data_IF_874362685039
#
_entry.id   IF_874362685039
#
_cell.length_a   1.000
_cell.length_b   1.000
_cell.length_c   1.000
_cell.angle_alpha   90.00
_cell.angle_beta   90.00
_cell.angle_gamma   90.00
#
_symmetry.space_group_name_H-M   'P 1'
#
loop_
_entity.id
_entity.type
_entity.pdbx_description
1 polymer ?
#
# COMPACT_ATOMS: atom_id res chain seq x y z
N UNK A 1 -18.29 3.23 3.80
CA UNK A 1 -18.05 4.52 3.89
C UNK A 1 -16.92 4.88 4.13
N UNK A 2 -16.06 5.51 3.58
CA UNK A 2 -14.65 6.12 3.29
C UNK A 2 -14.22 6.93 4.50
N UNK A 3 -13.45 6.73 5.17
CA UNK A 3 -13.01 7.29 6.41
C UNK A 3 -11.37 8.17 5.91
N UNK A 4 -11.66 9.45 6.72
CA UNK A 4 -10.39 10.64 6.45
C UNK A 4 -8.94 10.19 7.35
N UNK A 5 -7.80 9.72 6.33
CA UNK A 5 -6.59 9.90 7.42
C UNK A 5 -6.29 10.35 7.23
N UNK A 6 -5.10 11.05 8.33
CA UNK A 6 -4.08 12.15 8.25
C UNK A 6 -3.24 10.77 8.94
N UNK A 7 -1.63 11.01 8.36
CA UNK A 7 -0.61 10.33 8.91
C UNK A 7 0.63 11.56 8.99
N UNK A 8 0.28 12.77 9.01
CA UNK A 8 1.31 13.61 9.38
C UNK A 8 2.22 13.42 10.48
N UNK A 9 1.53 13.31 11.93
CA UNK A 9 2.70 12.67 13.05
C UNK A 9 3.28 11.42 12.94
N UNK A 10 2.27 10.52 12.12
CA UNK A 10 2.36 9.28 12.35
C UNK A 10 3.81 8.46 12.16
N UNK A 11 4.78 7.99 12.97
CA UNK A 11 5.87 6.69 12.64
C UNK A 11 5.29 5.39 13.53
N UNK A 12 5.55 4.51 12.55
CA UNK A 12 5.82 2.90 12.87
C UNK A 12 7.45 2.27 12.93
N UNK A 13 7.25 2.07 13.70
CA UNK A 13 8.55 1.23 14.01
C UNK A 13 8.56 0.04 14.10
N UNK A 14 9.29 -1.00 13.05
CA UNK A 14 9.17 -2.42 13.36
C UNK A 14 10.97 -2.79 13.45
N UNK A 15 11.05 -4.04 13.13
CA UNK A 15 12.40 -4.53 13.65
C UNK A 15 13.52 -3.86 12.55
N UNK A 16 13.07 -3.36 11.27
CA UNK A 16 13.98 -3.27 10.19
C UNK A 16 13.18 -2.08 9.63
N UNK A 17 12.53 -1.63 9.83
CA UNK A 17 11.70 -0.53 9.00
C UNK A 17 11.40 0.80 9.76
N UNK A 18 10.77 1.63 9.18
CA UNK A 18 10.20 3.23 9.78
C UNK A 18 9.29 3.27 8.51
N UNK A 19 7.89 3.44 8.97
CA UNK A 19 6.81 3.62 8.27
C UNK A 19 6.89 5.18 8.39
N UNK A 20 6.90 6.45 7.69
CA UNK A 20 7.12 7.61 8.35
C UNK A 20 6.36 8.65 7.05
N UNK A 21 5.81 9.91 7.24
CA UNK A 21 5.41 10.73 6.10
C UNK A 21 6.27 10.87 5.68
N UNK A 22 5.94 11.08 4.18
CA UNK A 22 7.41 11.60 3.54
C UNK A 22 7.61 13.06 3.57
N UNK A 23 8.79 13.23 2.57
CA UNK A 23 9.63 14.16 2.99
C UNK A 23 10.09 15.09 1.67
N UNK A 24 10.31 16.44 1.21
CA UNK A 24 11.24 16.57 0.09
C UNK A 24 12.09 16.20 -0.07
N UNK A 25 13.22 15.80 1.02
CA UNK A 25 14.20 15.08 0.56
C UNK A 25 13.97 13.85 0.24
N UNK A 26 13.00 12.92 0.31
CA UNK A 26 13.04 11.65 -0.46
C UNK A 26 12.94 11.60 -2.09
N UNK A 27 12.54 12.61 -2.23
CA UNK A 27 12.97 12.35 -4.38
C UNK A 27 13.50 11.57 -4.84
N UNK A 28 15.14 11.61 -4.37
CA UNK A 28 16.09 10.89 -5.03
C UNK A 28 15.44 9.38 -4.88
N UNK A 29 15.69 9.09 -3.83
CA UNK A 29 15.30 7.48 -3.24
C UNK A 29 13.59 7.11 -4.20
N UNK A 30 13.33 7.93 -3.72
CA UNK A 30 11.29 7.55 -4.62
C UNK A 30 12.10 7.54 -6.30
N UNK A 31 12.61 8.44 -7.03
CA UNK A 31 13.09 7.89 -8.28
C UNK A 31 13.81 7.02 -8.54
N UNK A 32 14.69 6.38 -7.55
CA UNK A 32 15.75 5.68 -8.09
C UNK A 32 14.54 4.16 -8.25
N UNK A 33 13.01 3.97 -7.31
CA UNK A 33 12.42 2.69 -7.22
C UNK A 33 11.43 2.82 -8.66
N UNK A 34 10.92 4.19 -8.36
CA UNK A 34 9.86 4.30 -9.17
C UNK A 34 9.97 4.17 -10.76
N UNK A 35 11.58 4.68 -10.87
CA UNK A 35 11.99 4.94 -12.30
C UNK A 35 12.20 3.19 -12.58
N UNK A 36 12.13 2.48 -11.76
CA UNK A 36 12.36 0.52 -12.73
C UNK A 36 11.43 0.37 -13.25
N UNK A 37 11.48 0.10 -14.52
CA UNK A 37 10.30 -0.56 -15.55
C UNK A 37 10.16 -1.97 -14.11
N UNK A 38 8.63 -2.22 -14.59
CA UNK A 38 7.84 -3.31 -13.99
C UNK A 38 7.54 -2.99 -12.03
N UNK A 39 8.14 -2.13 -11.51
CA UNK A 39 7.94 -1.75 -10.23
C UNK A 39 6.58 -0.58 -10.10
N UNK A 40 6.06 0.12 -10.92
CA UNK A 40 4.86 0.83 -11.19
C UNK A 40 4.08 -0.26 -11.73
N UNK A 41 3.86 -0.68 -12.70
CA UNK A 41 3.31 -1.57 -13.07
C UNK A 41 2.52 -1.90 -12.75
N UNK A 42 3.05 -3.13 -11.95
CA UNK A 42 2.28 -4.25 -10.65
C UNK A 42 1.68 -3.52 -9.77
N UNK A 43 1.81 -2.15 -9.79
CA UNK A 43 1.05 -1.11 -8.54
C UNK A 43 -0.32 -0.48 -9.70
N UNK A 44 -0.08 -0.53 -11.05
CA UNK A 44 -0.94 -0.09 -11.64
C UNK A 44 -0.98 1.83 -12.21
N UNK A 45 0.38 2.04 -12.14
CA UNK A 45 0.73 3.03 -12.77
C UNK A 45 2.34 2.87 -13.88
N UNK A 46 2.48 3.22 -14.31
CA UNK A 46 3.86 3.51 -15.44
C UNK A 46 5.31 3.85 -14.74
N UNK A 47 6.00 3.30 -14.50
CA UNK A 47 7.41 3.78 -14.41
C UNK A 47 7.95 4.99 -14.54
N UNK A 48 8.25 6.20 -13.73
CA UNK A 48 8.33 7.54 -13.85
C UNK A 48 9.64 7.43 -14.87
N UNK A 49 9.64 8.05 -15.92
CA UNK A 49 10.48 8.22 -16.98
C UNK A 49 11.13 9.57 -16.74
N UNK A 50 10.93 10.88 -15.87
CA UNK A 50 11.19 11.73 -15.30
C UNK A 50 11.23 12.01 -14.16
N UNK A 51 11.85 12.15 -14.02
CA UNK A 51 12.04 12.70 -12.02
C UNK A 51 11.53 13.92 -11.73
N UNK A 52 10.70 14.80 -12.65
CA UNK A 52 9.48 15.39 -12.10
C UNK A 52 8.40 14.86 -12.37
N UNK A 53 8.23 13.65 -12.66
CA UNK A 53 6.69 12.89 -12.79
C UNK A 53 7.14 12.56 -11.35
N UNK A 54 8.05 12.53 -10.54
CA UNK A 54 8.15 11.65 -9.13
C UNK A 54 7.93 12.85 -8.03
N UNK A 55 8.54 13.91 -8.38
CA UNK A 55 8.17 15.51 -7.61
C UNK A 55 7.13 16.05 -7.77
N UNK A 56 6.21 15.22 -8.69
CA UNK A 56 4.74 15.66 -8.81
C UNK A 56 3.87 14.60 -7.65
N UNK A 57 4.54 13.61 -8.07
CA UNK A 57 3.65 12.20 -7.13
C UNK A 57 4.22 12.30 -5.44
N UNK A 58 5.51 12.49 -5.36
CA UNK A 58 5.55 13.01 -3.78
C UNK A 58 5.16 14.15 -3.46
N UNK A 59 4.92 15.26 -4.51
CA UNK A 59 4.26 16.32 -3.19
C UNK A 59 2.59 15.86 -3.31
N UNK A 60 1.88 14.90 -3.80
CA UNK A 60 0.75 14.60 -3.69
C UNK A 60 0.50 13.17 -2.51
N UNK A 61 1.95 12.64 -2.04
CA UNK A 61 1.75 12.01 -1.01
C UNK A 61 1.57 13.12 0.44
N UNK A 62 3.21 14.06 0.25
CA UNK A 62 2.72 14.99 1.54
C UNK A 62 1.60 15.72 1.51
N UNK A 63 0.90 16.01 0.30
CA UNK A 63 -0.50 16.58 0.69
C UNK A 63 -1.42 15.62 1.19
N UNK A 64 -1.76 14.67 0.59
CA UNK A 64 -2.73 13.67 0.73
C UNK A 64 -2.62 13.11 2.04
N UNK A 65 -1.40 13.15 3.01
CA UNK A 65 -1.42 12.31 4.16
C UNK A 65 -2.22 11.11 4.27
N UNK A 66 -1.88 10.18 3.64
CA UNK A 66 -2.33 8.92 3.85
C UNK A 66 -1.59 7.55 3.05
N UNK A 67 -0.21 8.32 2.95
CA UNK A 67 0.56 7.36 2.48
C UNK A 67 2.07 7.78 3.01
N UNK A 68 2.57 6.39 3.53
CA UNK A 68 3.76 6.24 3.73
C UNK A 68 4.84 5.89 3.75
N UNK A 69 6.16 6.57 3.45
CA UNK A 69 7.62 6.49 2.75
C UNK A 69 7.67 5.35 4.17
N UNK A 70 8.47 3.93 3.33
CA UNK A 70 9.25 3.05 3.39
C UNK A 70 11.29 2.77 3.76
N UNK A 71 10.99 3.37 5.18
CA UNK A 71 12.38 3.65 5.56
C UNK A 71 13.13 2.45 5.76
N UNK A 72 14.43 1.91 5.22
CA UNK A 72 14.99 0.88 5.98
C UNK A 72 15.99 1.82 7.20
N UNK A 73 15.63 0.58 8.27
CA UNK A 73 16.51 1.94 9.61
C UNK A 73 18.28 1.76 10.01
N UNK A 74 18.93 0.63 8.75
CA UNK A 74 20.03 0.48 8.89
C UNK A 74 21.06 1.95 8.24
N UNK A 75 20.29 2.22 7.16
CA UNK A 75 20.84 2.39 6.18
C UNK A 75 19.92 4.48 5.85
N UNK A 76 18.66 4.73 6.27
CA UNK A 76 17.68 5.70 6.14
C UNK A 76 17.34 5.84 4.56
N UNK A 77 17.42 4.88 3.90
CA UNK A 77 17.06 4.85 2.44
C UNK A 77 15.52 4.29 2.64
N UNK A 78 14.98 5.42 2.11
CA UNK A 78 13.45 5.28 1.58
C UNK A 78 13.49 4.24 0.29
N UNK A 79 12.89 3.13 0.34
CA UNK A 79 12.92 1.49 -0.46
C UNK A 79 11.12 1.53 -1.31
N UNK A 80 10.55 2.25 -0.76
CA UNK A 80 8.81 1.93 -1.30
C UNK A 80 8.14 2.80 -0.08
N UNK A 81 6.46 2.61 -0.77
CA UNK A 81 5.40 3.40 -0.33
C UNK A 81 4.69 2.27 0.29
N UNK A 82 4.04 2.79 1.33
CA UNK A 82 2.29 1.84 1.89
C UNK A 82 1.51 2.91 2.49
N UNK A 83 0.35 2.60 2.32
CA UNK A 83 -0.69 3.84 2.73
C UNK A 83 -2.46 2.95 1.60
N UNK A 84 -2.90 4.35 2.22
CA UNK A 84 -4.79 4.23 2.24
C UNK A 84 -5.11 4.52 1.04
N UNK A 85 -5.90 3.56 0.38
CA UNK A 85 -7.03 4.08 -0.78
C UNK A 85 -8.13 3.54 -0.21
N UNK A 86 -9.44 4.82 -1.05
CA UNK A 86 -10.65 4.20 -1.16
C UNK A 86 -10.67 2.42 -1.56
N UNK A 87 -11.70 1.96 -0.08
CA UNK A 87 -11.38 0.85 -0.47
C UNK A 87 -12.81 0.14 -1.65
N UNK A 88 -12.22 -0.69 -2.09
CA UNK A 88 -13.52 -1.41 -2.95
C UNK A 88 -14.49 -1.73 -2.32
N UNK A 89 -14.59 -2.55 -1.03
CA UNK A 89 -15.64 -2.84 0.03
C UNK A 89 -16.70 -1.02 0.06
N UNK A 90 -16.30 -0.19 0.03
CA UNK A 90 -17.34 0.87 -0.07
C UNK A 90 -18.70 1.15 -1.20
N UNK A 91 -18.07 0.07 -2.44
CA UNK A 91 -19.48 0.43 -3.33
C UNK A 91 -19.97 -1.39 -3.46
N UNK A 92 -19.44 -1.87 -2.29
CA UNK A 92 -20.16 -3.67 -2.73
C UNK A 92 -20.92 -3.40 -1.90
N UNK A 93 -22.51 -4.37 -2.58
CA UNK A 93 -23.39 -4.51 -1.93
C UNK A 93 -23.47 -5.04 -0.59
N UNK A 94 -22.19 -5.79 -0.17
CA UNK A 94 -22.53 -6.69 0.26
C UNK A 94 -21.70 -6.25 1.90
N UNK A 95 -20.10 -5.34 1.49
CA UNK A 95 -19.35 -4.58 2.33
C UNK A 95 -19.64 -3.43 2.48
N UNK A 96 -20.37 -2.66 1.76
CA UNK A 96 -20.18 -1.14 1.73
C UNK A 96 -20.94 -0.69 3.21
N UNK A 97 -21.57 -1.51 4.14
CA UNK A 97 -21.54 -1.31 5.19
C UNK A 97 -20.81 -0.95 6.55
N UNK A 98 -19.45 -1.70 6.50
CA UNK A 98 -18.40 -1.28 6.99
C UNK A 98 -17.55 0.34 6.25
N UNK A 99 -17.00 0.41 8.01
CA UNK A 99 -15.84 1.26 7.84
C UNK A 99 -14.73 0.73 7.07
N UNK A 100 -14.17 0.81 5.85
CA UNK A 100 -13.27 0.26 4.96
C UNK A 100 -11.88 1.52 4.67
N UNK A 101 -11.07 0.67 4.52
CA UNK A 101 -9.99 1.13 3.77
C UNK A 101 -9.01 0.39 2.78
N UNK A 102 -8.83 0.73 2.24
CA UNK A 102 -7.80 -0.22 1.09
C UNK A 102 -6.36 0.29 0.96
N UNK A 103 -5.53 -1.33 1.67
CA UNK A 103 -4.25 -0.38 1.43
C UNK A 103 -3.33 -1.30 0.21
N UNK A 104 -2.33 -0.39 -0.56
CA UNK A 104 -1.43 -0.46 -1.62
C UNK A 104 -0.08 -0.54 -0.92
N UNK A 105 0.50 -0.97 -1.56
CA UNK A 105 2.22 -0.70 -1.51
C UNK A 105 2.93 -1.26 -2.68
N UNK A 106 4.11 -0.51 -2.72
CA UNK A 106 5.10 -0.45 -3.72
C UNK A 106 6.73 -0.39 -2.88
N UNK A 107 7.36 -1.68 -3.42
CA UNK A 107 8.82 -1.49 -3.25
C UNK A 107 10.04 -1.75 -4.13
N UNK A 108 11.08 -1.18 -3.95
CA UNK A 108 11.75 -1.45 -5.23
C UNK A 108 12.21 -2.68 -4.83
N UNK A 109 12.64 -3.07 -6.38
CA UNK A 109 13.40 -4.35 -6.89
C UNK A 109 14.01 -5.22 -6.13
N UNK A 110 15.20 -4.17 -5.74
CA UNK A 110 16.26 -4.53 -4.80
C UNK A 110 16.26 -5.29 -3.62
N UNK A 111 14.75 -4.34 -2.95
CA UNK A 111 14.64 -4.96 -1.78
C UNK A 111 13.46 -6.34 -1.49
N UNK A 112 12.71 -7.02 -3.14
CA UNK A 112 12.14 -8.25 -2.97
C UNK A 112 12.65 -9.59 -2.09
N UNK A 113 11.63 -10.86 -2.40
CA UNK A 113 12.03 -11.60 -1.65
C UNK A 113 12.54 -11.41 -0.13
N UNK A 114 12.61 -10.47 0.79
CA UNK A 114 13.45 -10.23 1.77
C UNK A 114 12.41 -10.14 2.86
N UNK A 115 11.25 -10.15 2.76
CA UNK A 115 10.14 -10.25 3.75
C UNK A 115 9.94 -8.55 4.14
N UNK A 116 10.44 -7.36 3.75
CA UNK A 116 9.81 -6.24 3.89
C UNK A 116 8.32 -5.49 3.91
N UNK A 117 8.33 -6.10 2.87
CA UNK A 117 6.87 -5.98 2.53
C UNK A 117 5.71 -6.43 3.20
N UNK A 118 5.64 -7.91 3.59
CA UNK A 118 4.82 -8.33 4.63
C UNK A 118 4.83 -7.67 5.93
N UNK A 119 6.25 -7.05 6.34
CA UNK A 119 6.59 -6.31 7.70
C UNK A 119 6.28 -5.14 7.73
N UNK A 120 6.00 -4.20 7.08
CA UNK A 120 5.50 -3.36 6.72
C UNK A 120 3.84 -3.14 6.60
N UNK A 121 3.37 -4.36 5.95
CA UNK A 121 1.94 -4.33 5.86
C UNK A 121 1.44 -4.50 7.07
N UNK A 122 1.79 -5.78 7.67
CA UNK A 122 1.29 -5.87 8.87
C UNK A 122 1.22 -5.21 10.41
N UNK A 123 2.61 -4.32 10.21
CA UNK A 123 2.81 -3.07 11.22
C UNK A 123 1.99 -2.15 11.02
N UNK A 124 1.53 -1.71 9.84
CA UNK A 124 0.28 -0.58 9.21
C UNK A 124 -0.97 -1.27 9.48
N UNK A 125 -1.40 -2.70 9.19
CA UNK A 125 -2.67 -3.08 9.78
C UNK A 125 -2.91 -3.48 11.61
N UNK A 126 -1.85 -3.56 11.87
CA UNK A 126 -1.70 -3.41 13.22
C UNK A 126 -2.40 -1.97 14.15
N UNK A 127 -1.53 -1.17 12.89
CA UNK A 127 -1.86 0.03 13.81
C UNK A 127 -3.31 0.94 13.80
N UNK A 128 -3.05 0.27 12.03
CA UNK A 128 -4.69 0.80 11.58
C UNK A 128 -5.88 0.46 12.72
N UNK A 129 -5.94 -1.17 13.21
CA UNK A 129 -7.30 -1.57 13.87
C UNK A 129 -7.20 -0.95 15.61
N UNK A 130 -5.68 -0.46 15.83
CA UNK A 130 -5.30 -0.36 16.75
C UNK A 130 -5.65 1.41 16.96
N UNK A 131 -5.83 1.93 16.03
CA UNK A 131 -5.86 3.71 16.02
C UNK A 131 -7.02 4.15 15.20
N UNK A 132 -7.09 3.62 14.07
CA UNK A 132 -8.75 4.12 13.16
C UNK A 132 -9.68 3.43 13.61
N UNK A 133 -10.77 4.67 13.84
CA UNK A 133 -11.95 3.58 13.57
C UNK A 133 -12.71 3.03 12.48
N UNK A 134 -12.18 1.39 12.13
CA UNK A 134 -11.78 1.01 10.85
C UNK A 134 -12.78 -0.67 11.23
N UNK A 135 -13.76 -0.95 10.39
CA UNK A 135 -14.07 -2.41 10.58
C UNK A 135 -13.45 -3.25 9.89
N UNK A 136 -12.78 -2.61 8.64
CA UNK A 136 -11.98 -3.64 7.88
C UNK A 136 -11.17 -3.27 6.80
N UNK A 137 -10.44 -3.81 6.42
CA UNK A 137 -9.18 -3.19 5.91
C UNK A 137 -8.92 -4.33 4.35
N UNK A 138 -9.43 -3.53 3.19
CA UNK A 138 -9.24 -4.11 1.87
C UNK A 138 -7.56 -4.39 1.63
N UNK A 139 -7.40 -5.57 0.52
CA UNK A 139 -6.47 -5.29 -0.51
C UNK A 139 -6.31 -5.89 -1.99
N UNK A 140 -5.79 -5.53 -2.70
CA UNK A 140 -6.25 -6.17 -4.36
C UNK A 140 -5.04 -6.73 -4.49
N UNK A 141 -4.40 -7.81 -5.40
CA UNK A 141 -3.13 -7.67 -6.53
C UNK A 141 -3.86 -8.30 -8.27
N UNK A 142 -3.06 -7.96 -8.81
CA UNK A 142 -3.45 -8.34 -9.87
C UNK A 142 -2.94 -9.59 -10.38
N UNK A 143 -3.53 -10.38 -11.08
CA UNK A 143 -3.34 -12.09 -10.77
C UNK A 143 -2.01 -12.26 -11.37
N UNK A 144 -1.46 -11.78 -12.12
CA UNK A 144 0.29 -12.14 -12.24
C UNK A 144 1.05 -11.14 -11.42
N UNK A 145 0.74 -11.22 -10.67
CA UNK A 145 1.37 -10.18 -9.19
C UNK A 145 1.50 -11.57 -8.12
N UNK A 146 2.39 -12.49 -8.25
CA UNK A 146 2.23 -13.26 -7.48
C UNK A 146 3.14 -13.28 -6.10
N UNK A 147 3.71 -12.17 -5.88
CA UNK A 147 5.14 -11.59 -4.61
C UNK A 147 3.92 -10.57 -4.18
N UNK A 148 2.93 -9.88 -4.63
CA UNK A 148 2.01 -9.67 -4.01
C UNK A 148 1.09 -10.17 -3.43
N UNK A 149 0.36 -11.36 -3.88
CA UNK A 149 -0.76 -12.86 -3.43
C UNK A 149 0.43 -12.90 -2.05
N UNK A 150 1.69 -13.48 -2.46
CA UNK A 150 2.43 -13.62 -0.93
C UNK A 150 2.49 -12.91 -0.05
N UNK A 151 2.86 -11.70 -0.37
CA UNK A 151 2.52 -10.87 0.95
C UNK A 151 1.15 -10.53 1.59
N UNK A 152 0.32 -10.51 0.69
CA UNK A 152 -1.42 -10.58 1.24
C UNK A 152 -1.57 -12.19 2.10
N UNK A 153 -1.24 -13.14 1.67
CA UNK A 153 -1.42 -14.27 2.25
C UNK A 153 -0.63 -14.92 3.65
N UNK A 154 0.70 -14.24 3.54
CA UNK A 154 1.45 -14.10 4.77
C UNK A 154 0.87 -12.94 5.63
N UNK A 155 0.25 -11.77 5.23
CA UNK A 155 -0.48 -11.10 6.12
C UNK A 155 -2.32 -11.37 7.22
N UNK A 156 -2.62 -12.59 6.26
CA UNK A 156 -3.73 -13.28 7.09
C UNK A 156 -5.37 -12.67 6.46
N UNK A 157 -4.87 -12.05 5.01
CA UNK A 157 -5.65 -11.62 4.43
C UNK A 157 -7.41 -12.76 4.02
N UNK A 158 -8.56 -12.88 3.98
CA UNK A 158 -9.40 -13.71 3.69
C UNK A 158 -9.49 -13.32 1.96
N UNK A 159 -9.24 -14.32 0.92
CA UNK A 159 -9.85 -14.23 -0.41
C UNK A 159 -11.35 -13.68 -0.15
N UNK A 160 -11.70 -13.21 -1.47
CA UNK A 160 -13.10 -12.97 -1.52
C UNK A 160 -13.57 -13.07 -2.59
N UNK A 161 -12.82 -13.01 -4.09
CA UNK A 161 -13.25 -12.75 -5.14
C UNK A 161 -12.44 -12.77 -6.24
N UNK A 162 -12.16 -13.12 -7.66
CA UNK A 162 -11.26 -12.97 -8.96
C UNK A 162 -12.74 -11.08 -9.33
N UNK A 163 -11.90 -10.58 -9.64
CA UNK A 163 -12.58 -9.18 -10.29
C UNK A 163 -11.57 -8.11 -11.47
N UNK A 164 -11.51 -7.08 -11.91
CA UNK A 164 -11.03 -6.25 -12.91
C UNK A 164 -10.98 -5.01 -12.34
N UNK A 165 -9.27 -4.51 -12.43
CA UNK A 165 -9.12 -3.28 -12.21
C UNK A 165 -9.07 -2.34 -13.63
N UNK A 166 -9.41 -0.91 -13.09
CA UNK A 166 -9.15 -0.21 -14.75
C UNK A 166 -8.34 0.49 -13.56
N UNK A 167 -6.75 0.26 -14.56
CA UNK A 167 -5.46 0.91 -14.89
C UNK A 167 -5.38 2.16 -15.54
N UNK A 168 -5.72 2.91 -15.54
CA UNK A 168 -6.26 4.30 -16.44
C UNK A 168 -4.92 4.43 -16.63
N UNK A 169 -3.75 4.51 -15.80
CA UNK A 169 -2.49 5.41 -16.29
C UNK A 169 -1.62 4.58 -16.92
N UNK A 170 -2.18 2.99 -17.45
CA UNK A 170 -1.82 1.84 -17.92
C UNK A 170 -2.61 2.04 -19.30
N UNK A 171 -3.58 2.97 -19.49
CA UNK A 171 -4.74 2.40 -20.61
C UNK A 171 -5.30 0.84 -20.24
N UNK A 172 -5.16 0.02 -19.27
CA UNK A 172 -5.67 -0.98 -18.96
C UNK A 172 -6.48 -1.70 -18.39
N UNK A 173 -7.42 -2.16 -19.13
CA UNK A 173 -8.39 -3.59 -17.74
C UNK A 173 -7.41 -4.96 -17.24
N UNK A 174 -6.99 -4.70 -15.74
CA UNK A 174 -6.08 -6.14 -15.56
C UNK A 174 -7.12 -6.91 -14.68
N UNK A 175 -7.02 -7.79 -15.28
CA UNK A 175 -7.55 -9.23 -14.19
C UNK A 175 -6.89 -8.79 -12.24
N UNK A 176 -7.92 -9.06 -11.16
CA UNK A 176 -7.15 -8.42 -10.42
C UNK A 176 -8.04 -9.64 -9.38
N UNK A 177 -7.62 -10.20 -8.19
CA UNK A 177 -7.76 -10.81 -6.71
C UNK A 177 -8.35 -9.90 -6.06
N UNK A 178 -9.24 -9.75 -5.29
CA UNK A 178 -10.03 -9.14 -3.66
C UNK A 178 -9.77 -9.94 -2.57
N UNK A 179 -9.57 -8.81 -1.48
CA UNK A 179 -9.17 -9.52 -0.07
C UNK A 179 -9.57 -8.90 0.77
N UNK A 180 -10.71 -9.43 1.83
CA UNK A 180 -10.12 -8.66 3.19
C UNK A 180 -9.97 -9.13 4.40
N UNK A 181 -9.87 -8.07 5.26
CA UNK A 181 -9.60 -8.64 7.05
C UNK A 181 -10.57 -7.66 7.70
N UNK A 182 -10.94 -8.69 8.61
CA UNK A 182 -12.05 -7.98 9.36
C UNK A 182 -11.74 -7.65 10.84
N UNK A 183 -12.04 -6.75 11.64
CA UNK A 183 -11.51 -6.26 12.81
C UNK A 183 -11.61 -7.39 13.70
N UNK A 184 -12.62 -8.36 13.65
CA UNK A 184 -12.98 -9.50 14.45
C UNK A 184 -11.86 -10.80 14.33
N UNK A 185 -11.41 -10.97 12.78
CA UNK A 185 -10.62 -11.51 13.08
C UNK A 185 -9.18 -11.27 14.03
N UNK A 186 -9.23 -9.80 14.07
CA UNK A 186 -7.71 -10.30 15.47
C UNK A 186 -8.36 -10.26 16.65
N UNK A 187 -9.21 -10.23 17.08
CA UNK A 187 -9.75 -10.27 18.35
C UNK A 187 -9.33 -11.75 18.84
N UNK A 188 -9.30 -12.11 17.91
CA UNK A 188 -9.43 -14.02 18.29
C UNK A 188 -8.48 -14.49 18.30
N UNK A 189 -6.74 -13.71 18.00
CA UNK A 189 -5.53 -14.47 18.51
C UNK A 189 -5.28 -13.67 19.14
#
# INVERSE_FOLDING_TARGET
MDIAVDISNVYIVTQRLILRPWQKSDLNDFYAYASVPGVGEMAGWPHHKFKRTTKQVLQLFIEGKSVFAIEVQENNKVIGSIGFHSSWANDDPEYRHLKAKDIGYTISKDYWGQGLTPEAAKALIDWSFSHMDIDAITVAHFRDNYQSKRVIEKCGFTFVRESTYNARQLNRIIDDAKYIMLRSDISDK
#
